data_IF_273363756662
#
_entry.id   IF_273363756662
#
_cell.length_a   1.000
_cell.length_b   1.000
_cell.length_c   1.000
_cell.angle_alpha   90.00
_cell.angle_beta   90.00
_cell.angle_gamma   90.00
#
_symmetry.space_group_name_H-M   'P 1'
#
loop_
_entity.id
_entity.type
_entity.pdbx_description
1 polymer ?
#
# COMPACT_ATOMS: atom_id res chain seq x y z
N UNK A 1 5.27 17.64 10.98
CA UNK A 1 5.17 17.04 11.95
C UNK A 1 6.99 15.97 11.72
N UNK A 2 7.71 15.07 12.12
CA UNK A 2 8.43 14.03 11.70
C UNK A 2 7.86 12.73 11.69
N UNK A 3 7.87 12.20 10.56
CA UNK A 3 7.34 10.59 10.45
C UNK A 3 8.19 9.49 11.44
N UNK A 4 7.88 8.96 12.29
CA UNK A 4 8.41 7.83 12.88
C UNK A 4 9.70 6.76 11.78
N UNK A 5 8.57 6.68 10.64
CA UNK A 5 9.44 5.90 9.75
C UNK A 5 10.80 6.28 9.33
N UNK A 6 10.61 7.62 9.19
CA UNK A 6 12.39 8.28 8.97
C UNK A 6 12.72 8.32 10.11
N UNK A 7 12.79 9.19 11.00
CA UNK A 7 13.29 8.59 12.92
C UNK A 7 13.90 7.59 12.69
N UNK A 8 12.92 6.44 12.84
CA UNK A 8 13.90 4.82 13.17
C UNK A 8 14.72 4.29 11.56
N UNK A 9 14.28 5.02 10.47
CA UNK A 9 14.93 4.21 9.78
C UNK A 9 16.62 4.91 10.01
N UNK A 10 16.49 7.01 10.42
CA UNK A 10 17.65 7.13 10.16
C UNK A 10 18.35 6.21 11.67
N UNK A 11 17.73 5.86 12.86
CA UNK A 11 18.73 5.72 13.92
C UNK A 11 19.15 4.13 13.47
N UNK A 12 18.48 3.53 12.47
CA UNK A 12 19.17 2.34 12.08
C UNK A 12 20.25 2.29 11.43
N UNK A 13 20.15 2.88 10.26
CA UNK A 13 21.48 3.44 10.03
C UNK A 13 22.65 3.70 10.41
N UNK A 14 22.21 4.43 11.52
CA UNK A 14 23.44 5.03 12.33
C UNK A 14 24.41 4.33 13.29
N UNK A 15 23.09 3.67 13.76
CA UNK A 15 23.71 1.99 14.41
C UNK A 15 23.41 0.50 13.58
N UNK A 16 23.13 -0.12 12.52
CA UNK A 16 22.93 -1.46 11.59
C UNK A 16 23.00 -2.47 12.49
N UNK A 17 23.99 -2.24 13.59
CA UNK A 17 24.19 -3.99 14.38
C UNK A 17 23.69 -3.61 15.81
N UNK A 18 23.23 -2.30 16.51
CA UNK A 18 22.95 -1.98 17.76
C UNK A 18 21.45 -1.52 17.95
N UNK A 19 20.91 -0.52 16.94
CA UNK A 19 19.82 0.05 17.12
C UNK A 19 18.27 -0.96 17.31
N UNK A 20 17.72 -0.44 18.33
CA UNK A 20 16.36 -1.29 18.73
C UNK A 20 15.41 -1.31 17.84
N UNK A 21 15.73 -0.31 17.14
CA UNK A 21 14.60 0.20 16.84
C UNK A 21 13.66 -1.31 15.41
N UNK A 22 13.09 -1.02 15.25
CA UNK A 22 12.02 -1.49 14.11
C UNK A 22 10.60 -1.21 13.61
N UNK A 23 10.10 -1.24 12.74
CA UNK A 23 9.19 -0.62 11.76
C UNK A 23 8.17 -1.55 11.83
N UNK A 24 6.94 -1.19 11.96
CA UNK A 24 5.54 -1.81 12.33
C UNK A 24 4.85 -1.09 11.10
N UNK A 25 4.63 -1.94 10.16
CA UNK A 25 3.72 -1.45 8.87
C UNK A 25 2.27 -2.63 9.25
N UNK A 26 0.97 -1.78 9.27
CA UNK A 26 -0.23 -2.10 8.63
C UNK A 26 -0.52 -1.71 7.32
N UNK A 27 -0.97 -3.36 7.06
CA UNK A 27 -1.37 -3.67 5.45
C UNK A 27 -2.93 -3.74 5.68
N UNK A 28 -3.42 -2.70 5.44
CA UNK A 28 -4.59 -2.10 5.08
C UNK A 28 -5.17 -1.98 3.25
N UNK A 29 -4.74 -2.36 2.98
CA UNK A 29 -4.85 -2.80 1.23
C UNK A 29 -5.87 -3.74 1.05
N UNK A 30 -6.19 -4.72 1.99
CA UNK A 30 -7.15 -5.84 1.47
C UNK A 30 -8.22 -5.83 0.62
N UNK A 31 -8.54 -4.49 0.11
CA UNK A 31 -10.28 -4.19 -0.85
C UNK A 31 -9.58 -4.55 -1.50
N UNK A 32 -8.01 -4.43 -2.15
CA UNK A 32 -7.85 -4.95 -3.26
C UNK A 32 -7.89 -6.32 -3.98
N UNK A 33 -8.33 -7.34 -3.32
CA UNK A 33 -8.03 -9.13 -3.03
C UNK A 33 -9.80 -9.65 -3.32
N UNK A 34 -10.28 -9.66 -2.13
CA UNK A 34 -11.59 -10.63 -1.21
C UNK A 34 -12.64 -9.73 -1.68
N UNK A 35 -12.67 -9.02 -2.76
CA UNK A 35 -13.76 -8.07 -3.24
C UNK A 35 -14.69 -7.70 -1.54
N UNK A 36 -16.08 -8.44 -2.13
CA UNK A 36 -16.87 -7.55 -0.68
C UNK A 36 -16.52 -8.34 0.43
N UNK A 37 -15.67 -9.24 0.79
CA UNK A 37 -15.33 -10.06 1.76
C UNK A 37 -14.12 -9.54 2.24
N UNK A 38 -13.36 -8.89 1.79
CA UNK A 38 -12.12 -7.97 2.21
C UNK A 38 -12.17 -7.31 3.42
N UNK A 39 -13.18 -6.65 3.71
CA UNK A 39 -13.73 -5.57 4.94
C UNK A 39 -13.84 -6.29 5.97
N UNK A 40 -14.04 -7.34 5.96
CA UNK A 40 -13.99 -8.83 7.49
C UNK A 40 -15.55 -8.66 7.55
N UNK A 41 -15.97 -9.69 8.40
CA UNK A 41 -17.35 -9.46 8.52
C UNK A 41 -18.15 -8.03 9.37
N UNK A 42 -18.75 -7.95 9.59
CA UNK A 42 -19.84 -7.01 9.50
C UNK A 42 -20.03 -7.96 11.51
N UNK A 43 -20.09 -6.36 12.47
CA UNK A 43 -20.36 -6.61 13.54
C UNK A 43 -21.64 -6.74 14.03
N UNK A 44 -22.50 -6.14 13.54
CA UNK A 44 -23.57 -6.09 13.42
C UNK A 44 -24.62 -8.05 12.59
N UNK A 45 -23.75 -8.53 12.46
CA UNK A 45 -24.17 -9.65 11.64
C UNK A 45 -24.90 -10.92 13.15
N UNK A 46 -25.91 -11.15 12.85
CA UNK A 46 -26.18 -12.86 13.25
C UNK A 46 -25.52 -13.73 12.88
N UNK A 47 -25.31 -15.22 13.17
CA UNK A 47 -24.34 -16.00 13.00
C UNK A 47 -24.66 -16.97 11.93
N UNK A 48 -26.04 -16.40 11.03
CA UNK A 48 -26.19 -17.36 9.60
C UNK A 48 -26.82 -16.31 8.50
N UNK A 49 -26.23 -14.59 9.22
CA UNK A 49 -25.95 -14.09 7.49
C UNK A 49 -24.64 -13.90 7.32
N UNK A 50 -24.19 -13.98 5.65
CA UNK A 50 -23.66 -13.00 5.05
C UNK A 50 -23.51 -11.74 5.42
N UNK A 51 -23.13 -10.69 6.35
CA UNK A 51 -22.99 -9.08 6.28
C UNK A 51 -21.49 -9.04 6.79
N UNK A 52 -21.23 -8.72 5.57
CA UNK A 52 -19.63 -7.98 5.71
C UNK A 52 -19.64 -6.88 5.71
N UNK A 53 -18.59 -6.06 6.36
CA UNK A 53 -18.26 -4.22 6.37
C UNK A 53 -18.18 -3.88 4.78
N UNK A 54 -18.44 -2.39 4.93
CA UNK A 54 -18.67 -1.85 3.75
C UNK A 54 -17.22 -1.47 3.84
N UNK A 55 -16.94 -0.43 2.91
CA UNK A 55 -15.30 0.86 2.46
C UNK A 55 -15.32 1.43 3.26
N UNK A 56 -16.75 2.06 3.89
CA UNK A 56 -16.59 3.03 4.40
C UNK A 56 -16.30 2.73 5.89
N UNK A 57 -16.79 1.60 6.54
CA UNK A 57 -16.59 1.06 7.72
C UNK A 57 -15.12 0.38 7.94
N UNK A 58 -14.73 0.18 6.95
CA UNK A 58 -13.20 -0.33 6.54
C UNK A 58 -12.24 0.62 7.13
N UNK A 59 -12.74 2.03 5.93
CA UNK A 59 -11.29 3.41 6.13
C UNK A 59 -11.88 3.71 7.62
N UNK A 60 -13.00 3.48 8.26
CA UNK A 60 -12.81 3.60 9.68
C UNK A 60 -12.23 2.85 10.66
N UNK A 61 -11.77 1.95 10.54
CA UNK A 61 -11.16 0.88 11.48
C UNK A 61 -9.57 1.97 10.99
N UNK A 62 -9.05 2.05 9.63
CA UNK A 62 -8.15 2.05 9.51
C UNK A 62 -7.67 4.12 10.28
N UNK A 63 -8.71 4.24 9.99
CA UNK A 63 -8.80 5.84 11.21
C UNK A 63 -8.36 5.77 12.14
N UNK A 64 -9.19 5.12 12.89
CA UNK A 64 -8.75 4.31 14.42
C UNK A 64 -7.41 3.64 14.27
N UNK A 65 -7.15 3.41 13.13
CA UNK A 65 -5.75 2.41 13.66
C UNK A 65 -4.54 4.13 13.36
N UNK A 66 -4.78 4.79 12.62
CA UNK A 66 -3.63 6.01 12.59
C UNK A 66 -4.27 6.67 13.86
N UNK A 67 -5.05 6.85 14.43
CA UNK A 67 -5.32 7.81 15.85
C UNK A 67 -4.29 6.91 16.81
N UNK A 68 -4.27 6.21 17.11
CA UNK A 68 -2.87 5.10 17.91
C UNK A 68 -2.05 5.32 17.60
N UNK A 69 -1.57 5.47 16.60
CA UNK A 69 -0.15 6.72 16.43
C UNK A 69 0.93 5.00 16.92
N UNK A 70 0.40 3.75 17.06
CA UNK A 70 1.35 2.76 17.09
C UNK A 70 2.04 2.07 16.06
N UNK A 71 1.93 2.24 14.65
CA UNK A 71 2.31 1.91 13.56
C UNK A 71 3.18 3.13 12.97
N UNK A 72 3.89 2.63 12.41
CA UNK A 72 5.00 3.38 11.29
C UNK A 72 4.45 3.69 9.89
N UNK A 73 3.81 2.64 9.35
CA UNK A 73 3.42 2.72 8.14
C UNK A 73 1.83 2.42 8.18
N UNK A 74 1.36 3.09 7.50
CA UNK A 74 -0.68 2.30 7.25
C UNK A 74 -0.29 2.52 5.37
N UNK A 75 0.02 0.74 5.26
CA UNK A 75 -0.36 0.51 3.76
C UNK A 75 -1.77 0.63 3.31
N UNK A 76 -2.12 0.96 2.18
CA UNK A 76 -3.20 1.45 1.92
C UNK A 76 -3.53 0.92 -0.06
N UNK A 77 -4.69 0.64 -0.65
CA UNK A 77 -5.24 0.49 -1.86
C UNK A 77 -4.59 1.98 -2.06
N UNK A 78 -4.64 2.40 -3.17
CA UNK A 78 -4.57 3.85 -3.78
C UNK A 78 -6.29 4.74 -4.00
N UNK A 79 -6.96 3.74 -3.97
CA UNK A 79 -8.57 4.37 -3.71
C UNK A 79 -8.25 4.88 -2.26
N UNK A 80 -8.08 4.34 -1.63
CA UNK A 80 -8.51 4.05 -0.10
C UNK A 80 -6.91 5.65 0.57
N UNK A 81 -6.01 5.28 -0.27
CA UNK A 81 -4.69 5.85 -0.04
C UNK A 81 -5.41 7.66 -0.18
N UNK A 82 -6.14 7.55 -1.88
CA UNK A 82 -6.28 8.86 -2.19
C UNK A 82 -7.30 9.60 -1.18
N UNK A 83 -8.51 8.94 -0.52
CA UNK A 83 -9.50 9.03 0.03
C UNK A 83 -8.66 10.00 1.62
N UNK A 84 -8.15 8.77 2.56
CA UNK A 84 -7.09 9.58 3.41
C UNK A 84 -6.49 10.32 3.45
N UNK A 85 -5.39 10.49 2.33
CA UNK A 85 -4.29 10.64 1.97
C UNK A 85 -4.38 12.64 1.55
N UNK A 86 -5.27 12.68 0.72
CA UNK A 86 -5.45 13.57 -0.21
C UNK A 86 -6.83 14.18 0.13
N UNK A 87 -7.65 13.60 0.31
CA UNK A 87 -9.46 14.73 0.70
C UNK A 87 -9.47 14.90 2.09
N UNK A 88 -9.01 13.92 2.65
CA UNK A 88 -9.06 14.16 4.34
C UNK A 88 -7.89 14.70 4.94
N UNK A 89 -6.49 14.51 4.21
CA UNK A 89 -5.03 15.51 4.73
C UNK A 89 -5.41 14.54 6.20
N UNK A 90 -5.71 13.28 6.58
CA UNK A 90 -5.51 12.64 7.92
C UNK A 90 -4.05 12.19 8.36
N UNK A 91 -3.34 12.61 7.40
CA UNK A 91 -1.78 12.48 7.35
C UNK A 91 -1.08 13.16 8.04
N UNK A 92 -1.35 14.83 7.67
CA UNK A 92 -0.46 15.99 7.59
C UNK A 92 0.11 16.01 9.38
N UNK A 93 -0.69 15.55 10.39
CA UNK A 93 -0.74 16.00 11.93
C UNK A 93 -0.46 14.78 12.55
N UNK A 94 0.24 13.77 12.02
CA UNK A 94 0.56 12.36 12.44
C UNK A 94 2.11 12.11 12.41
N UNK A 95 2.88 11.23 13.53
CA UNK A 95 4.07 11.01 13.05
C UNK A 95 3.76 9.39 11.94
N UNK A 96 2.89 9.17 11.62
CA UNK A 96 2.28 7.81 10.54
C UNK A 96 2.57 8.54 9.39
N UNK A 97 3.46 7.17 8.29
CA UNK A 97 3.57 7.16 7.44
C UNK A 97 2.88 6.77 6.23
N UNK A 98 1.57 7.42 5.68
CA UNK A 98 0.98 6.81 4.72
C UNK A 98 1.89 5.91 3.37
N UNK A 99 1.53 5.16 3.47
CA UNK A 99 1.79 4.01 1.71
C UNK A 99 0.74 3.61 1.13
N UNK A 100 1.17 3.55 0.11
CA UNK A 100 0.17 2.73 -1.21
C UNK A 100 0.73 1.50 -1.85
N UNK A 101 0.05 0.81 -2.09
CA UNK A 101 0.13 -0.34 -2.65
C UNK A 101 0.84 -0.18 -4.66
N UNK A 102 1.91 0.14 -4.75
CA UNK A 102 2.75 0.38 -6.19
C UNK A 102 2.46 -0.25 -7.17
N UNK A 103 1.94 -1.71 -7.01
CA UNK A 103 1.47 -2.96 -7.73
C UNK A 103 0.90 -3.67 -7.62
N UNK A 104 0.26 -4.37 -8.35
CA UNK A 104 -0.63 -5.66 -7.44
C UNK A 104 -1.13 -6.71 -8.80
N UNK A 105 0.04 -7.13 -8.58
CA UNK A 105 0.18 -8.68 -9.50
C UNK A 105 -1.22 -9.68 -9.88
N UNK A 106 -1.04 -10.51 -10.93
CA UNK A 106 -2.48 -10.99 -10.99
C UNK A 106 -2.99 -11.33 -10.05
N UNK A 107 -2.05 -12.36 -9.16
CA UNK A 107 -2.31 -13.30 -8.28
C UNK A 107 -3.00 -12.53 -7.13
N UNK A 108 -3.08 -11.54 -6.64
CA UNK A 108 -3.80 -10.85 -5.79
C UNK A 108 -5.16 -10.13 -6.36
N UNK A 109 -5.42 -10.68 -7.67
CA UNK A 109 -6.86 -10.24 -7.95
C UNK A 109 -7.68 -11.72 -7.90
N UNK A 110 -8.90 -11.86 -6.87
CA UNK A 110 -9.25 -13.02 -6.48
C UNK A 110 -11.02 -12.57 -6.64
N UNK A 111 -11.35 -12.51 -7.49
CA UNK A 111 -12.81 -12.51 -8.07
C UNK A 111 -13.86 -13.34 -7.58
N UNK A 112 -14.62 -13.25 -7.44
CA UNK A 112 -15.77 -14.41 -7.12
C UNK A 112 -15.72 -15.30 -8.04
N UNK A 113 -15.80 -16.79 -8.00
CA UNK A 113 -15.02 -17.77 -8.91
C UNK A 113 -14.33 -18.04 -9.81
N UNK A 114 -13.57 -16.57 -9.61
CA UNK A 114 -12.14 -16.74 -10.96
C UNK A 114 -11.10 -17.61 -10.50
N UNK A 115 -10.43 -17.80 -11.18
CA UNK A 115 -9.38 -18.66 -11.39
C UNK A 115 -7.75 -18.04 -11.15
N UNK A 116 -7.91 -16.80 -11.32
CA UNK A 116 -6.79 -15.71 -11.93
C UNK A 116 -5.21 -16.07 -10.84
N UNK A 117 -5.68 -16.40 -9.76
CA UNK A 117 -5.19 -16.41 -8.34
C UNK A 117 -4.53 -17.72 -8.46
N UNK A 118 -4.74 -18.44 -9.62
CA UNK A 118 -3.84 -20.08 -9.46
C UNK A 118 -2.99 -20.12 -10.53
N UNK A 119 -2.85 -19.00 -11.27
CA UNK A 119 -1.98 -19.06 -12.30
C UNK A 119 -0.56 -18.52 -11.60
N UNK A 120 0.75 -18.34 -12.14
CA UNK A 120 1.99 -17.71 -12.32
C UNK A 120 1.66 -16.45 -11.65
N UNK A 121 1.87 -15.58 -11.20
CA UNK A 121 1.97 -14.39 -10.75
C UNK A 121 2.52 -13.13 -12.10
N UNK A 122 1.70 -12.47 -12.52
CA UNK A 122 2.01 -11.61 -13.88
C UNK A 122 2.34 -10.14 -13.63
N UNK A 123 3.25 -9.26 -13.40
CA UNK A 123 3.18 -7.86 -12.90
C UNK A 123 2.28 -6.86 -13.60
N UNK A 124 1.96 -6.62 -12.72
CA UNK A 124 0.66 -5.35 -13.35
C UNK A 124 0.59 -3.95 -12.49
N UNK A 125 0.00 -2.98 -12.65
CA UNK A 125 0.02 -1.72 -11.97
C UNK A 125 -1.45 -1.33 -12.14
N UNK A 126 -2.22 -1.18 -11.24
CA UNK A 126 -3.89 -0.40 -11.34
C UNK A 126 -3.33 1.11 -11.46
N UNK A 127 -2.84 1.53 -10.46
CA UNK A 127 -2.16 2.84 -10.28
C UNK A 127 -1.00 3.19 -10.91
N UNK A 128 -0.94 4.46 -11.20
CA UNK A 128 0.51 5.38 -11.88
C UNK A 128 0.82 5.62 -10.29
N UNK A 129 1.82 5.94 -10.32
CA UNK A 129 2.45 6.95 -9.07
C UNK A 129 2.03 8.75 -8.62
N UNK A 130 1.56 9.32 -10.01
CA UNK A 130 0.76 10.61 -9.63
C UNK A 130 0.08 10.14 -8.97
N UNK A 131 -1.16 8.73 -9.67
CA UNK A 131 -2.54 8.73 -9.16
C UNK A 131 -2.05 8.70 -7.74
N UNK A 132 -1.19 8.05 -7.33
CA UNK A 132 -0.79 7.74 -5.61
C UNK A 132 -0.55 8.83 -5.05
N UNK A 133 0.33 10.10 -5.14
CA UNK A 133 0.86 10.99 -5.12
C UNK A 133 0.51 12.43 -4.64
N UNK A 134 -0.87 12.20 -5.96
CA UNK A 134 -1.73 13.61 -6.27
C UNK A 134 -3.02 13.48 -6.77
N UNK A 135 -3.36 12.19 -6.86
CA UNK A 135 -4.83 11.93 -7.22
C UNK A 135 -5.38 11.97 -8.88
N UNK A 136 -4.07 12.52 -9.83
CA UNK A 136 -4.45 12.29 -11.31
C UNK A 136 -3.34 12.06 -12.14
N UNK A 137 -3.51 11.98 -13.40
CA UNK A 137 -2.35 11.53 -14.07
C UNK A 137 -1.16 13.39 -14.39
N UNK A 138 -0.25 13.32 -14.38
CA UNK A 138 0.78 14.07 -14.84
C UNK A 138 0.70 15.18 -13.54
N UNK A 139 0.66 15.03 -12.88
CA UNK A 139 0.65 16.15 -11.63
C UNK A 139 1.98 16.79 -11.88
N UNK A 140 1.78 17.95 -11.11
CA UNK A 140 3.01 19.15 -10.94
C UNK A 140 4.14 18.43 -9.93
N UNK A 141 5.15 18.73 -9.91
CA UNK A 141 5.83 18.41 -8.62
C UNK A 141 5.62 18.72 -7.36
N UNK A 142 4.84 20.42 -7.25
CA UNK A 142 4.35 20.57 -6.24
C UNK A 142 3.37 20.02 -5.55
N UNK A 143 2.83 19.13 -6.35
CA UNK A 143 1.18 18.44 -5.97
C UNK A 143 1.41 16.79 -5.17
N UNK A 144 2.52 16.76 -5.37
CA UNK A 144 3.12 15.11 -5.35
C UNK A 144 3.06 15.31 -3.63
N UNK A 145 3.02 16.35 -3.04
CA UNK A 145 3.07 16.43 -1.30
C UNK A 145 1.85 15.99 -0.84
N UNK A 146 1.15 15.99 -1.61
CA UNK A 146 -0.57 16.11 -1.03
C UNK A 146 -1.33 14.34 -1.04
N UNK A 147 -0.75 13.54 -1.38
CA UNK A 147 -0.95 12.00 -1.05
C UNK A 147 0.27 10.89 -0.45
N UNK A 148 0.53 9.98 -0.52
CA UNK A 148 1.46 9.21 -0.67
C UNK A 148 2.66 9.14 -1.51
N UNK A 149 4.21 9.48 -0.55
CA UNK A 149 4.64 9.68 -1.10
C UNK A 149 6.22 8.06 -0.76
N UNK A 150 5.37 7.48 -0.13
CA UNK A 150 5.84 5.93 0.22
C UNK A 150 5.06 4.78 -0.76
N UNK A 151 5.51 3.65 -1.33
CA UNK A 151 4.68 2.76 -1.82
C UNK A 151 5.40 1.25 -1.38
N UNK A 152 4.23 0.13 -1.19
CA UNK A 152 4.76 -1.44 -1.27
C UNK A 152 5.14 -1.49 -3.00
N UNK A 153 6.03 -1.76 -3.21
CA UNK A 153 6.58 -3.17 -4.52
C UNK A 153 6.37 -4.46 -4.44
N UNK A 154 5.64 -5.22 -4.93
CA UNK A 154 5.78 -6.64 -4.65
C UNK A 154 6.09 -7.60 -5.69
N UNK A 155 6.82 -7.99 -5.66
CA UNK A 155 7.93 -9.31 -6.74
C UNK A 155 7.67 -10.97 -6.06
N UNK A 156 6.35 -11.63 -6.74
CA UNK A 156 6.58 -13.41 -6.71
C UNK A 156 7.27 -13.56 -7.79
N UNK A 157 8.46 -14.46 -7.31
CA UNK A 157 9.30 -15.48 -8.12
C UNK A 157 8.66 -16.53 -8.08
N UNK A 158 8.43 -17.22 -9.39
CA UNK A 158 7.69 -18.15 -9.66
C UNK A 158 8.72 -19.71 -10.29
N UNK A 159 9.72 -18.90 -10.32
CA UNK A 159 11.17 -20.41 -10.29
C UNK A 159 10.77 -20.59 -11.86
N UNK A 160 10.48 -19.48 -13.02
CA UNK A 160 10.62 -19.89 -14.05
C UNK A 160 11.27 -18.82 -15.10
N UNK A 161 11.89 -18.34 -15.84
CA UNK A 161 13.35 -17.68 -16.17
C UNK A 161 12.16 -16.18 -17.45
N UNK A 162 11.22 -16.71 -17.75
CA UNK A 162 10.56 -15.93 -18.39
C UNK A 162 9.42 -15.33 -17.95
N UNK A 163 8.81 -16.04 -16.89
CA UNK A 163 8.35 -15.07 -15.77
C UNK A 163 9.07 -13.82 -14.78
N UNK A 164 10.20 -14.51 -14.38
CA UNK A 164 10.69 -14.30 -13.32
C UNK A 164 11.33 -12.45 -14.52
N UNK A 165 12.07 -12.90 -15.49
CA UNK A 165 12.42 -11.75 -15.83
C UNK A 165 12.08 -10.64 -16.25
N UNK A 166 10.80 -10.63 -16.92
CA UNK A 166 9.42 -10.24 -16.89
C UNK A 166 9.44 -9.10 -16.22
N UNK A 167 8.92 -9.99 -14.68
CA UNK A 167 8.88 -9.51 -13.36
C UNK A 167 9.97 -8.20 -12.87
N UNK A 168 11.15 -8.62 -13.40
CA UNK A 168 12.19 -7.99 -13.39
C UNK A 168 12.66 -6.56 -14.01
N UNK A 169 12.05 -6.84 -15.34
CA UNK A 169 12.02 -6.10 -16.31
C UNK A 169 10.73 -4.45 -15.41
N UNK A 170 9.85 -5.26 -15.17
CA UNK A 170 9.11 -4.00 -14.77
C UNK A 170 9.09 -3.33 -13.61
N UNK A 171 9.74 -3.72 -12.44
CA UNK A 171 10.25 -3.59 -11.35
C UNK A 171 11.40 -2.51 -11.68
N UNK A 172 12.34 -2.89 -12.65
CA UNK A 172 12.85 -1.83 -13.53
C UNK A 172 12.62 -0.34 -13.99
N UNK A 173 11.57 -0.84 -14.82
CA UNK A 173 10.68 0.41 -15.00
C UNK A 173 9.81 1.16 -14.08
N UNK A 174 9.70 0.67 -12.82
CA UNK A 174 9.16 1.24 -11.74
C UNK A 174 9.88 1.94 -10.78
N UNK A 175 11.46 1.24 -10.41
CA UNK A 175 12.42 2.30 -9.86
C UNK A 175 12.56 3.53 -10.65
N UNK A 176 12.93 3.02 -11.91
CA UNK A 176 13.51 5.02 -13.25
C UNK A 176 12.12 5.56 -13.13
N UNK A 177 11.01 5.37 -12.57
CA UNK A 177 9.91 6.27 -12.53
C UNK A 177 9.58 6.64 -10.95
N UNK A 178 9.68 5.64 -10.51
CA UNK A 178 9.50 6.18 -8.86
C UNK A 178 11.15 7.52 -8.17
N UNK A 179 11.88 7.54 -8.91
CA UNK A 179 12.96 7.88 -9.10
C UNK A 179 12.93 9.43 -9.69
N UNK A 180 12.65 9.52 -10.66
CA UNK A 180 12.25 10.74 -11.61
C UNK A 180 11.02 11.26 -10.62
N UNK A 181 9.55 10.57 -9.98
CA UNK A 181 8.78 11.08 -8.91
C UNK A 181 8.66 11.62 -7.55
N UNK A 182 10.07 11.37 -6.96
CA UNK A 182 11.07 11.28 -6.00
C UNK A 182 9.66 10.55 -4.64
N UNK A 183 9.44 9.51 -5.29
CA UNK A 183 8.52 7.94 -5.06
C UNK A 183 9.01 7.23 -4.49
N UNK A 184 9.20 7.31 -2.68
CA UNK A 184 10.07 6.33 -1.98
C UNK A 184 9.17 4.66 -2.16
N UNK A 185 10.37 3.87 -1.57
CA UNK A 185 9.07 2.11 -2.07
C UNK A 185 10.12 1.19 -1.09
N UNK A 186 9.54 0.21 -0.72
CA UNK A 186 9.78 -0.79 0.16
C UNK A 186 9.26 -1.88 -1.01
N UNK A 187 10.39 -3.32 -0.81
CA UNK A 187 9.59 -4.06 -1.72
C UNK A 187 9.57 -5.29 -0.86
N UNK A 188 8.16 -5.95 -1.29
CA UNK A 188 8.20 -7.29 -0.45
C UNK A 188 8.38 -8.63 -1.91
N UNK A 189 9.20 -9.74 -1.62
CA UNK A 189 9.14 -10.65 -2.24
C UNK A 189 8.90 -11.85 -1.58
#
# INVERSE_FOLDING_TARGET
MEKSLDRKLQSIHKDPSGSKEFIIADAKDADMAFGIGAPGLSPERHDQELKYKTLAEYREQIREVIKQEVVDIVLMSASTSEKLTIDERLFDNTPITPAARANDTTDVHVPRGGKIHLSPAKPFRSASLDHIQCGHLDCAPEERAYGADLGLYSVTFNNNLEEDLATLERYKEFREEAERKKFRHFLEI
#
